data_IF_202367031001
#
_entry.id   IF_202367031001
#
_cell.length_a   1.000
_cell.length_b   1.000
_cell.length_c   1.000
_cell.angle_alpha   90.00
_cell.angle_beta   90.00
_cell.angle_gamma   90.00
#
_symmetry.space_group_name_H-M   'P 1'
#
loop_
_entity.id
_entity.type
_entity.pdbx_description
1 polymer ?
#
# COMPACT_ATOMS: atom_id res chain seq x y z
N UNK A 1 -9.23 -10.13 -13.92
CA UNK A 1 -9.10 -8.72 -14.33
C UNK A 1 -9.80 -7.64 -13.52
N UNK A 2 -8.81 -6.90 -13.08
CA UNK A 2 -9.78 -5.89 -12.00
C UNK A 2 -10.44 -5.13 -12.48
N UNK A 3 -11.52 -4.39 -11.81
CA UNK A 3 -12.83 -3.83 -12.63
C UNK A 3 -12.27 -2.51 -12.68
N UNK A 4 -12.30 -1.83 -14.12
CA UNK A 4 -12.06 -0.52 -14.36
C UNK A 4 -12.74 0.33 -13.62
N UNK A 5 -13.65 0.39 -12.41
CA UNK A 5 -13.89 1.22 -11.93
C UNK A 5 -12.66 1.26 -10.54
N UNK A 6 -12.38 0.48 -10.18
CA UNK A 6 -11.58 0.45 -9.07
C UNK A 6 -10.02 1.16 -9.66
N UNK A 7 -9.60 1.18 -10.79
CA UNK A 7 -8.41 1.52 -11.75
C UNK A 7 -8.84 3.18 -11.30
N UNK A 8 -9.99 3.50 -11.91
CA UNK A 8 -10.79 5.04 -11.70
C UNK A 8 -10.72 5.66 -10.35
N UNK A 9 -11.17 4.96 -9.59
CA UNK A 9 -11.10 5.18 -8.32
C UNK A 9 -9.50 5.98 -7.64
N UNK A 10 -7.78 5.07 -8.22
CA UNK A 10 -7.26 5.18 -8.03
C UNK A 10 -6.34 6.90 -8.65
N UNK A 11 -7.52 7.71 -9.39
CA UNK A 11 -6.82 8.87 -9.91
C UNK A 11 -7.52 9.40 -8.93
N UNK A 12 -6.23 10.26 -9.01
CA UNK A 12 -6.34 11.26 -7.97
C UNK A 12 -5.16 11.74 -6.83
N UNK A 13 -5.17 12.65 -5.80
CA UNK A 13 -4.07 12.70 -5.01
C UNK A 13 -4.80 11.76 -3.52
N UNK A 14 -3.22 10.95 -3.72
CA UNK A 14 -3.17 9.87 -2.55
C UNK A 14 -2.54 10.59 -1.18
N UNK A 15 -3.48 10.29 -0.02
CA UNK A 15 -3.19 11.18 1.05
C UNK A 15 -2.53 10.34 2.29
N UNK A 16 -1.14 9.86 2.21
CA UNK A 16 -0.89 9.35 3.58
C UNK A 16 -0.87 9.48 4.51
N UNK A 17 -1.88 8.59 5.28
CA UNK A 17 -2.24 9.52 6.45
C UNK A 17 -0.75 9.22 7.93
N UNK A 18 -0.46 9.89 8.83
CA UNK A 18 -0.14 9.76 9.87
C UNK A 18 -0.38 8.92 11.21
N UNK A 19 0.13 7.78 11.23
CA UNK A 19 0.42 7.15 12.44
C UNK A 19 0.22 8.25 14.28
N UNK A 20 -0.93 8.19 14.79
CA UNK A 20 -1.29 9.16 15.73
C UNK A 20 -0.90 7.98 16.77
N UNK A 21 0.21 8.50 17.93
CA UNK A 21 0.33 7.70 19.22
C UNK A 21 -0.31 8.39 20.12
N UNK A 22 -0.77 8.12 21.52
CA UNK A 22 -1.21 8.40 22.64
C UNK A 22 0.72 9.46 23.47
N UNK A 23 -0.16 10.85 23.87
CA UNK A 23 0.64 11.71 24.25
C UNK A 23 1.71 11.20 25.11
N UNK A 24 0.45 10.41 25.94
CA UNK A 24 1.99 9.51 27.75
C UNK A 24 2.20 8.64 27.13
N UNK A 25 2.01 8.00 25.97
CA UNK A 25 2.28 6.99 25.40
C UNK A 25 2.73 6.39 24.31
N UNK A 26 4.16 6.77 24.12
CA UNK A 26 4.16 6.56 22.81
C UNK A 26 4.02 5.03 21.86
N UNK A 27 3.95 4.38 22.51
CA UNK A 27 3.75 2.74 22.65
C UNK A 27 2.25 2.31 22.13
N UNK A 28 1.49 3.50 22.49
CA UNK A 28 0.22 3.16 22.38
C UNK A 28 -0.39 3.85 21.23
N UNK A 29 -1.51 2.97 20.42
CA UNK A 29 -1.84 4.28 18.96
C UNK A 29 -3.37 5.22 19.97
N UNK A 30 -3.48 5.69 19.29
CA UNK A 30 -4.28 7.13 19.44
C UNK A 30 -5.26 7.15 18.04
N UNK A 31 -6.44 5.69 17.88
CA UNK A 31 -7.13 5.55 17.04
C UNK A 31 -8.45 6.74 16.92
N UNK A 32 -8.50 7.21 18.05
CA UNK A 32 -9.47 8.06 17.69
C UNK A 32 -9.44 9.66 17.14
N UNK A 33 -7.70 10.20 17.51
CA UNK A 33 -7.17 11.35 16.70
C UNK A 33 -7.04 10.89 15.55
N UNK A 34 -6.40 9.52 14.96
CA UNK A 34 -6.27 8.90 14.25
C UNK A 34 -7.58 8.75 12.89
N UNK A 35 -8.47 8.82 13.48
CA UNK A 35 -9.89 8.79 12.61
C UNK A 35 -10.49 9.67 12.34
N UNK A 36 -10.18 10.65 13.36
CA UNK A 36 -10.54 11.89 13.36
C UNK A 36 -10.03 13.06 12.09
N UNK A 37 -8.41 12.96 12.23
CA UNK A 37 -7.83 13.17 10.93
C UNK A 37 -8.87 12.93 9.62
N UNK A 38 -8.52 11.57 9.67
CA UNK A 38 -9.15 11.32 8.35
C UNK A 38 -10.62 11.37 8.16
N UNK A 39 -11.18 11.71 8.93
CA UNK A 39 -12.52 12.63 8.87
C UNK A 39 -12.45 14.16 8.08
N UNK A 40 -11.92 14.38 8.88
CA UNK A 40 -11.54 15.84 8.90
C UNK A 40 -10.91 16.28 7.52
N UNK A 41 -10.23 15.38 6.68
CA UNK A 41 -9.55 15.66 5.66
C UNK A 41 -10.59 15.16 4.27
N UNK A 42 -11.45 14.36 4.99
CA UNK A 42 -12.29 13.73 3.75
C UNK A 42 -13.79 14.72 3.09
N UNK A 43 -14.03 15.27 4.84
CA UNK A 43 -15.02 16.46 4.42
C UNK A 43 -14.26 17.72 3.65
N UNK A 44 -13.23 17.31 3.50
CA UNK A 44 -12.36 18.97 2.25
C UNK A 44 -11.86 18.10 0.94
N UNK A 45 -12.03 16.98 0.55
CA UNK A 45 -12.63 16.27 -1.00
C UNK A 45 -11.16 15.46 -0.77
N UNK A 46 -10.94 14.70 0.61
CA UNK A 46 -9.73 13.92 -0.36
C UNK A 46 -10.49 12.70 0.07
N UNK A 47 -9.94 12.05 -1.25
CA UNK A 47 -10.76 10.40 -1.83
C UNK A 47 -10.25 9.22 -1.34
N UNK A 48 -8.92 9.70 -1.42
CA UNK A 48 -8.10 8.18 -1.55
C UNK A 48 -6.94 8.43 -0.12
N UNK A 49 -6.86 7.67 0.50
CA UNK A 49 -5.53 7.49 1.94
C UNK A 49 -4.93 6.19 2.33
N UNK A 50 -3.87 5.96 1.85
CA UNK A 50 -2.83 5.10 2.24
C UNK A 50 -2.63 5.13 3.73
N UNK A 51 -2.76 3.82 4.52
CA UNK A 51 -2.49 3.96 5.80
C UNK A 51 -1.55 3.01 6.20
N UNK A 52 -0.98 3.25 7.32
CA UNK A 52 0.25 2.72 7.90
C UNK A 52 0.82 2.55 6.81
N UNK A 53 1.42 3.67 6.01
CA UNK A 53 2.56 3.50 4.83
C UNK A 53 3.82 3.52 5.20
N UNK A 54 4.60 4.62 4.56
CA UNK A 54 5.94 4.51 5.00
C UNK A 54 6.00 6.26 6.03
N UNK A 55 5.10 7.09 5.35
CA UNK A 55 4.76 8.03 6.54
C UNK A 55 4.25 7.71 7.49
N UNK A 56 3.51 6.79 7.70
CA UNK A 56 2.52 6.23 8.60
C UNK A 56 3.72 5.31 9.25
N UNK A 57 4.70 5.04 9.56
CA UNK A 57 5.72 4.48 10.18
C UNK A 57 5.70 3.13 10.45
N UNK A 58 5.38 2.70 8.65
CA UNK A 58 4.98 0.74 8.65
C UNK A 58 5.87 0.09 9.23
N UNK A 59 7.35 0.48 9.54
CA UNK A 59 7.87 -0.76 9.49
C UNK A 59 7.95 -0.61 11.57
N UNK A 60 7.85 0.44 12.25
CA UNK A 60 7.23 0.77 13.51
C UNK A 60 6.37 -0.10 13.74
N UNK A 61 5.08 -0.58 13.20
CA UNK A 61 3.89 -1.14 13.59
C UNK A 61 4.46 -2.51 13.83
N UNK A 62 3.36 -3.30 14.14
CA UNK A 62 3.21 -4.54 14.82
C UNK A 62 2.11 -4.97 13.72
N UNK A 63 2.02 -6.42 13.24
CA UNK A 63 1.17 -6.67 12.45
C UNK A 63 -0.30 -6.15 13.16
N UNK A 64 -0.96 -6.16 14.18
CA UNK A 64 -2.24 -5.95 14.89
C UNK A 64 -2.67 -4.83 14.94
N UNK A 65 -1.28 -3.52 15.17
CA UNK A 65 -1.36 -2.48 15.01
C UNK A 65 -1.98 -2.02 13.81
N UNK A 66 -1.43 -2.72 12.30
CA UNK A 66 -1.53 -2.29 10.90
C UNK A 66 -3.12 -2.52 10.55
N UNK A 67 -3.80 -3.70 10.80
CA UNK A 67 -4.78 -4.21 11.14
C UNK A 67 -5.75 -3.40 11.75
N UNK A 68 -5.42 -2.48 13.05
CA UNK A 68 -6.32 -1.39 13.76
C UNK A 68 -6.37 -0.47 13.17
N UNK A 69 -5.63 -0.19 12.23
CA UNK A 69 -5.37 1.19 11.82
C UNK A 69 -5.94 0.92 10.29
N UNK A 70 -6.06 0.36 9.51
CA UNK A 70 -6.55 -0.37 8.55
C UNK A 70 -8.46 -0.22 8.56
N UNK A 71 -8.93 -1.16 9.64
CA UNK A 71 -10.38 -1.27 9.94
C UNK A 71 -10.73 0.32 10.61
N UNK A 72 -9.78 1.05 11.75
CA UNK A 72 -10.35 2.36 11.92
C UNK A 72 -10.38 3.08 11.16
N UNK A 73 -9.47 3.49 9.84
CA UNK A 73 -9.97 4.17 8.78
C UNK A 73 -10.99 3.77 8.14
N UNK A 74 -11.57 2.51 7.50
CA UNK A 74 -12.56 2.09 6.69
C UNK A 74 -13.62 2.32 7.24
N UNK A 75 -13.76 2.13 8.81
CA UNK A 75 -15.18 2.72 9.54
C UNK A 75 -15.05 4.25 9.65
N UNK A 76 -13.73 4.55 9.89
CA UNK A 76 -13.72 6.32 10.12
C UNK A 76 -14.18 6.77 8.30
N UNK A 77 -13.86 6.86 7.07
CA UNK A 77 -14.14 7.33 5.97
C UNK A 77 -15.36 6.92 5.43
N UNK A 78 -15.33 5.32 5.50
CA UNK A 78 -16.73 4.69 4.93
C UNK A 78 -16.53 4.52 3.28
N UNK A 79 -17.70 4.79 2.77
CA UNK A 79 -17.78 5.14 1.14
C UNK A 79 -17.31 6.13 0.77
N UNK A 80 -17.28 7.43 1.63
CA UNK A 80 -16.39 8.69 0.82
C UNK A 80 -15.29 9.14 0.57
N UNK A 81 -13.87 7.69 0.91
CA UNK A 81 -12.81 7.24 0.33
C UNK A 81 -12.22 6.13 0.46
N UNK A 82 -11.37 5.85 -0.56
CA UNK A 82 -10.66 4.91 -0.49
C UNK A 82 -9.52 4.67 0.29
N UNK A 83 -9.56 3.68 1.61
CA UNK A 83 -8.82 3.38 2.08
C UNK A 83 -7.72 1.79 1.27
N UNK A 84 -6.39 2.26 1.16
CA UNK A 84 -5.04 1.44 0.73
C UNK A 84 -4.45 1.56 2.09
N UNK A 85 -4.51 0.13 2.60
CA UNK A 85 -3.73 -0.37 3.80
C UNK A 85 -2.15 -0.74 3.35
N UNK A 86 -1.02 -0.72 4.12
CA UNK A 86 0.02 -1.13 3.84
C UNK A 86 0.80 -2.54 3.97
N UNK A 87 1.18 -3.17 3.17
CA UNK A 87 1.79 -4.14 2.81
C UNK A 87 2.96 -4.40 2.91
N UNK A 88 3.73 -5.26 4.69
CA UNK A 88 4.99 -4.77 4.72
C UNK A 88 6.36 -5.54 3.70
N UNK A 89 7.35 -5.06 3.41
CA UNK A 89 8.09 -5.78 2.33
C UNK A 89 8.49 -7.38 2.70
N UNK A 90 8.16 -8.05 4.17
CA UNK A 90 8.51 -9.39 4.54
C UNK A 90 7.04 -10.41 4.10
N UNK A 91 7.71 -10.95 3.24
CA UNK A 91 6.50 -11.78 1.95
C UNK A 91 5.68 -12.44 3.45
N UNK A 92 6.10 -13.19 4.04
CA UNK A 92 4.95 -14.09 5.16
C UNK A 92 4.27 -13.26 5.75
N UNK A 93 4.81 -12.13 6.47
CA UNK A 93 3.78 -10.88 7.03
C UNK A 93 3.11 -10.09 5.99
N UNK A 94 3.49 -10.29 4.83
CA UNK A 94 2.50 -9.68 3.85
C UNK A 94 1.57 -10.73 3.38
N UNK A 95 1.79 -11.80 3.41
CA UNK A 95 0.86 -12.95 3.10
C UNK A 95 -0.18 -13.33 4.30
N UNK A 96 0.23 -13.11 5.72
CA UNK A 96 -1.18 -13.30 6.66
C UNK A 96 -1.80 -11.99 6.27
N UNK A 97 -1.60 -11.06 6.06
CA UNK A 97 -1.79 -9.53 5.96
C UNK A 97 -2.90 -9.16 5.00
N UNK A 98 -2.88 -9.69 3.77
CA UNK A 98 -3.35 -9.43 3.03
C UNK A 98 -4.87 -9.99 2.88
N UNK A 99 -5.20 -11.00 2.95
CA UNK A 99 -6.82 -11.78 3.33
C UNK A 99 -7.18 -10.98 4.57
N UNK A 100 -6.37 -10.72 5.44
CA UNK A 100 -7.08 -9.79 6.64
C UNK A 100 -7.49 -8.45 6.17
N UNK A 101 -6.95 -7.33 5.26
CA UNK A 101 -7.44 -6.55 4.67
C UNK A 101 -9.09 -6.65 3.88
N UNK A 102 -8.49 -7.63 3.17
CA UNK A 102 -9.87 -8.14 2.13
C UNK A 102 -11.28 -8.92 2.94
N UNK A 103 -10.90 -8.98 4.07
CA UNK A 103 -11.90 -9.34 5.23
C UNK A 103 -12.48 -7.99 5.45
N UNK A 104 -11.79 -6.77 5.65
CA UNK A 104 -12.35 -5.74 6.24
C UNK A 104 -12.78 -5.13 5.07
N UNK A 105 -12.57 -4.92 4.40
CA UNK A 105 -13.21 -4.40 2.74
C UNK A 105 -12.05 -3.70 1.81
N UNK A 106 -11.05 -4.11 2.33
CA UNK A 106 -9.94 -3.17 1.73
C UNK A 106 -10.08 -3.73 -0.39
N UNK A 107 -9.83 -3.09 -1.10
CA UNK A 107 -10.07 -3.59 -2.47
C UNK A 107 -8.59 -3.23 -3.25
N UNK A 108 -7.92 -3.24 -2.82
CA UNK A 108 -6.14 -2.79 -3.14
C UNK A 108 -5.41 -2.49 -2.06
N UNK A 109 -4.00 -2.53 -1.87
CA UNK A 109 -3.42 -2.63 -1.02
C UNK A 109 -1.60 -1.81 -1.32
N UNK A 110 -1.45 -1.38 -0.71
CA UNK A 110 0.13 -0.89 -0.84
C UNK A 110 0.98 -1.79 -0.39
N UNK A 111 1.53 -2.23 -1.35
CA UNK A 111 2.63 -3.25 -1.03
C UNK A 111 4.23 -2.77 -1.37
N UNK A 112 5.05 -2.59 -0.12
CA UNK A 112 6.52 -2.77 0.01
C UNK A 112 7.64 -3.50 -0.73
N UNK A 113 8.47 -2.84 -1.53
CA UNK A 113 8.98 -3.43 -1.96
C UNK A 113 9.80 -4.83 -1.05
N UNK A 114 10.09 -5.75 -1.42
CA UNK A 114 11.09 -6.87 -0.73
C UNK A 114 12.56 -6.10 -0.48
N UNK A 115 12.41 -6.36 0.95
CA UNK A 115 14.02 -6.49 1.65
C UNK A 115 14.02 -7.58 2.49
N UNK A 116 15.62 -8.12 1.98
CA UNK A 116 16.41 -9.30 2.81
C UNK A 116 17.65 -8.40 3.61
N UNK A 117 17.07 -8.22 5.27
CA UNK A 117 17.99 -7.48 5.94
C UNK A 117 17.94 -5.92 5.87
N UNK A 118 18.98 -5.53 5.38
CA UNK A 118 19.38 -4.28 4.87
C UNK A 118 19.51 -3.73 3.43
N UNK A 119 19.61 -4.54 2.39
CA UNK A 119 19.45 -4.53 1.21
C UNK A 119 18.28 -4.77 0.45
N UNK A 120 18.19 -4.48 -0.97
CA UNK A 120 17.23 -4.68 -1.38
C UNK A 120 17.61 -5.46 -2.29
N UNK A 121 16.80 -6.57 -3.11
CA UNK A 121 17.24 -7.79 -4.03
C UNK A 121 17.76 -6.85 -5.10
N UNK A 122 18.66 -7.23 -5.30
CA UNK A 122 19.51 -6.45 -6.94
C UNK A 122 19.01 -7.23 -8.18
N UNK A 123 18.34 -7.97 -7.87
CA UNK A 123 18.25 -8.80 -9.14
C UNK A 123 16.45 -8.71 -9.74
N UNK A 124 16.10 -8.00 -10.75
CA UNK A 124 14.76 -7.70 -10.88
C UNK A 124 13.88 -9.17 -11.26
N UNK A 125 14.61 -9.89 -11.19
CA UNK A 125 13.34 -11.34 -11.34
C UNK A 125 13.27 -12.31 -9.55
N UNK A 126 13.84 -11.48 -8.99
CA UNK A 126 13.75 -11.87 -7.48
C UNK A 126 12.37 -11.13 -7.00
N UNK A 127 12.65 -9.82 -7.40
CA UNK A 127 11.53 -8.74 -6.97
C UNK A 127 10.45 -9.21 -7.37
N UNK A 128 9.98 -9.49 -9.18
CA UNK A 128 9.22 -10.05 -9.58
C UNK A 128 8.56 -11.33 -9.30
N UNK A 129 9.37 -12.36 -8.57
CA UNK A 129 8.78 -13.49 -8.46
C UNK A 129 8.31 -13.44 -6.88
N UNK A 130 8.57 -12.75 -5.98
CA UNK A 130 8.47 -11.84 -4.56
C UNK A 130 6.63 -11.21 -5.33
N UNK A 131 6.61 -10.49 -5.58
CA UNK A 131 5.49 -9.68 -5.99
C UNK A 131 4.08 -11.25 -7.15
N UNK A 132 4.75 -11.79 -7.70
CA UNK A 132 3.57 -12.84 -8.00
C UNK A 132 3.63 -14.17 -7.05
N UNK A 133 4.26 -14.17 -5.73
CA UNK A 133 3.92 -15.42 -5.00
C UNK A 133 3.13 -14.43 -3.99
N UNK A 134 3.25 -12.98 -3.65
CA UNK A 134 2.04 -12.02 -2.71
C UNK A 134 0.82 -12.27 -3.48
N UNK A 135 1.17 -12.21 -4.81
CA UNK A 135 -0.38 -12.34 -5.14
C UNK A 135 -0.97 -13.32 -5.71
N UNK A 136 -0.41 -14.56 -6.00
CA UNK A 136 -0.81 -15.52 -5.44
C UNK A 136 -1.77 -15.65 -4.01
N UNK A 137 -1.54 -14.84 -3.05
CA UNK A 137 -2.06 -15.13 -1.85
C UNK A 137 -2.62 -14.11 -0.94
N UNK A 138 -2.80 -13.12 -2.18
CA UNK A 138 -4.04 -11.80 -1.93
C UNK A 138 -5.41 -12.23 -1.75
N UNK A 139 -6.01 -13.50 -2.41
CA UNK A 139 -7.43 -13.46 -2.71
C UNK A 139 -8.01 -12.55 -3.83
N UNK A 140 -8.62 -11.65 -3.13
CA UNK A 140 -9.16 -10.70 -4.69
C UNK A 140 -8.79 -9.17 -4.35
N UNK A 141 -8.13 -9.02 -3.40
CA UNK A 141 -7.19 -7.61 -2.91
C UNK A 141 -6.03 -7.32 -4.02
N UNK A 142 -6.49 -6.22 -4.57
CA UNK A 142 -5.38 -5.60 -5.53
C UNK A 142 -3.98 -5.50 -4.96
N UNK A 143 -2.70 -5.01 -5.58
CA UNK A 143 -1.93 -4.85 -5.22
C UNK A 143 -1.03 -3.57 -6.12
N UNK A 144 -0.58 -2.68 -4.93
CA UNK A 144 0.10 -1.26 -5.72
C UNK A 144 1.37 -1.87 -5.06
N UNK A 145 2.76 -2.38 -5.88
CA UNK A 145 4.24 -2.36 -5.54
C UNK A 145 4.31 -0.50 -5.26
N UNK A 146 5.54 -0.71 -4.46
CA UNK A 146 6.32 0.51 -4.28
C UNK A 146 7.64 0.11 -4.98
N UNK A 147 7.81 1.44 -5.72
CA UNK A 147 9.35 1.48 -5.77
C UNK A 147 10.15 2.47 -4.90
N UNK A 148 10.45 1.28 -4.24
CA UNK A 148 11.88 2.16 -3.11
C UNK A 148 13.03 1.91 -3.76
N UNK A 149 13.55 1.09 -4.65
CA UNK A 149 14.41 0.30 -5.02
C UNK A 149 15.17 0.97 -6.68
N UNK A 150 14.40 1.56 -6.92
CA UNK A 150 14.65 2.42 -8.31
C UNK A 150 14.91 1.42 -9.47
N UNK A 151 13.58 0.68 -9.72
CA UNK A 151 13.74 0.02 -10.35
C UNK A 151 13.75 0.26 -12.05
N UNK A 152 14.23 -0.55 -13.05
CA UNK A 152 14.12 -0.29 -14.27
C UNK A 152 12.79 -0.16 -15.28
N UNK A 153 12.63 -0.12 -16.12
CA UNK A 153 11.35 -0.31 -17.07
C UNK A 153 10.97 -1.48 -17.72
N UNK A 154 11.92 -2.38 -17.46
CA UNK A 154 11.81 -4.18 -17.86
C UNK A 154 11.38 -4.64 -16.64
N UNK A 155 11.66 -4.05 -15.49
CA UNK A 155 10.74 -4.33 -14.05
C UNK A 155 9.62 -4.13 -13.97
N UNK A 156 9.01 -2.95 -14.64
CA UNK A 156 8.15 -2.24 -14.24
C UNK A 156 7.28 -3.48 -15.44
N UNK A 157 7.30 -3.58 -16.70
CA UNK A 157 7.05 -4.49 -17.69
C UNK A 157 6.45 -5.88 -16.94
N UNK A 158 7.75 -6.35 -16.08
CA UNK A 158 7.07 -7.83 -15.84
C UNK A 158 6.44 -7.55 -14.67
N UNK A 159 6.34 -6.71 -14.27
CA UNK A 159 5.29 -6.61 -12.94
C UNK A 159 3.95 -5.99 -13.38
N UNK A 160 3.73 -5.73 -14.56
CA UNK A 160 2.66 -5.57 -15.03
C UNK A 160 1.76 -7.45 -15.69
N UNK A 161 2.75 -7.84 -15.97
CA UNK A 161 2.05 -8.82 -16.23
C UNK A 161 1.40 -10.06 -15.10
N UNK A 162 1.69 -9.64 -13.68
CA UNK A 162 1.20 -10.05 -12.28
C UNK A 162 -0.37 -9.67 -12.24
N UNK A 163 -1.33 -10.28 -12.53
CA UNK A 163 -2.33 -10.34 -12.37
C UNK A 163 -3.10 -9.35 -11.09
N UNK A 164 -2.37 -9.34 -9.68
CA UNK A 164 -2.98 -8.82 -8.90
C UNK A 164 -2.36 -7.45 -9.25
N UNK A 165 -1.65 -6.72 -9.39
CA UNK A 165 -1.04 -5.36 -9.31
C UNK A 165 -1.79 -4.99 -10.65
N UNK A 166 -2.25 -3.66 -10.07
CA UNK A 166 -3.08 -2.87 -11.12
C UNK A 166 -2.68 -1.50 -10.88
N UNK A 167 -1.90 -0.89 -10.42
CA UNK A 167 -0.57 0.42 -10.47
C UNK A 167 0.72 -0.28 -9.34
N UNK A 168 1.50 0.92 -9.77
CA UNK A 168 2.67 0.96 -9.15
C UNK A 168 2.74 2.54 -8.30
N UNK A 169 3.07 2.83 -7.27
CA UNK A 169 3.65 3.75 -6.71
C UNK A 169 5.18 4.14 -6.65
N UNK A 170 5.99 4.87 -7.50
CA UNK A 170 7.00 5.34 -7.89
C UNK A 170 7.25 6.79 -7.41
N UNK A 171 8.39 6.72 -6.52
CA UNK A 171 8.66 8.16 -5.73
C UNK A 171 9.80 8.42 -6.53
N UNK A 172 10.38 7.58 -7.46
CA UNK A 172 11.68 8.02 -8.33
C UNK A 172 11.83 9.57 -8.75
N UNK A 173 13.21 10.19 -8.57
CA UNK A 173 13.38 11.53 -9.01
C UNK A 173 13.86 11.36 -10.50
N UNK A 174 14.04 9.91 -11.14
CA UNK A 174 14.77 10.01 -12.71
C UNK A 174 13.07 8.96 -12.85
N UNK A 175 12.77 9.69 -14.02
CA UNK A 175 11.19 9.41 -14.73
C UNK A 175 11.14 9.01 -16.29
N UNK A 176 12.98 8.48 -16.07
CA UNK A 176 12.81 8.24 -17.54
C UNK A 176 12.53 6.67 -17.22
N UNK A 177 12.76 5.74 -16.51
CA UNK A 177 12.47 4.25 -16.16
C UNK A 177 10.64 4.32 -16.74
N UNK A 178 10.11 5.48 -15.55
CA UNK A 178 8.84 4.89 -15.96
C UNK A 178 7.73 5.67 -16.74
N UNK A 179 8.78 6.70 -17.48
CA UNK A 179 7.92 7.19 -18.76
C UNK A 179 8.31 6.12 -19.64
N UNK A 180 9.38 5.38 -19.90
CA UNK A 180 9.67 4.12 -21.16
C UNK A 180 8.42 2.64 -20.39
N UNK A 181 8.32 2.85 -19.55
CA UNK A 181 7.23 1.59 -19.29
C UNK A 181 5.44 2.00 -19.95
N UNK A 182 5.71 3.28 -19.48
CA UNK A 182 4.45 3.79 -20.04
C UNK A 182 4.20 3.66 -21.38
N UNK A 183 5.24 3.97 -22.06
CA UNK A 183 5.27 3.99 -23.70
C UNK A 183 5.34 2.73 -24.25
N UNK A 184 5.80 1.30 -24.08
CA UNK A 184 5.75 0.37 -24.30
C UNK A 184 4.85 -0.56 -24.02
#
# INVERSE_FOLDING_TARGET
>A
MFDKVLCNQLKGVHAYALTIYQRKNCFALDLDGFAANLVWAAERGVSIFVVAGGTGENDALTPSERVSLAERAMVAVGERALVIPTLPGNLGEAADLAPLYERLGARVALAMAPVIRHQAPDDPAAVHSYYQALGARSGGLALMPYNTQSWSADLFERLAEVEQIIAIKDPCVDDHPLFRAIQR
#
